data_IF_373587612916
#
_entry.id   IF_373587612916
#
_cell.length_a   1.000
_cell.length_b   1.000
_cell.length_c   1.000
_cell.angle_alpha   90.00
_cell.angle_beta   90.00
_cell.angle_gamma   90.00
#
_symmetry.space_group_name_H-M   'P 1'
#
loop_
_entity.id
_entity.type
_entity.pdbx_description
1 polymer ?
#
# COMPACT_ATOMS: atom_id res chain seq x y z
N UNK A 1 51.21 0.81 -3.82
CA UNK A 1 49.78 1.07 -2.96
C UNK A 1 48.99 1.84 -3.98
N UNK A 2 47.68 0.94 -3.89
CA UNK A 2 46.34 1.13 -4.11
C UNK A 2 45.54 -0.12 -4.17
N UNK A 3 44.99 -0.30 -2.99
CA UNK A 3 44.64 -1.50 -2.18
C UNK A 3 43.98 -0.81 -1.10
N UNK A 4 42.75 0.17 -0.98
CA UNK A 4 41.96 0.74 0.17
C UNK A 4 40.90 1.50 -0.40
N UNK A 5 40.45 1.26 -1.10
CA UNK A 5 38.71 1.90 -1.59
C UNK A 5 37.72 1.50 -2.38
N UNK A 6 37.34 0.17 -1.89
CA UNK A 6 36.29 -1.07 -2.33
C UNK A 6 35.60 -1.44 -1.14
N UNK A 7 36.17 -0.82 -0.35
CA UNK A 7 35.39 -1.27 1.04
C UNK A 7 34.69 -0.61 1.57
N UNK A 8 34.07 0.85 1.35
CA UNK A 8 33.29 1.88 1.70
C UNK A 8 32.14 2.41 0.77
N UNK A 9 31.85 1.47 -0.10
CA UNK A 9 30.36 1.75 -0.69
C UNK A 9 29.47 0.79 -0.01
N UNK A 10 29.65 -0.41 0.57
CA UNK A 10 28.53 -1.37 0.95
C UNK A 10 27.54 -1.41 1.68
N UNK A 11 28.20 -0.41 2.87
CA UNK A 11 27.52 0.16 4.01
C UNK A 11 26.65 1.55 4.08
N UNK A 12 26.05 2.53 3.02
CA UNK A 12 25.47 3.24 2.60
C UNK A 12 23.91 2.68 2.09
N UNK A 13 23.71 1.86 1.69
CA UNK A 13 22.44 1.47 0.94
C UNK A 13 21.07 0.82 2.16
N UNK A 14 22.00 0.81 3.76
CA UNK A 14 21.35 0.27 4.62
C UNK A 14 20.43 1.52 5.54
N UNK A 15 20.26 2.99 5.26
CA UNK A 15 20.53 3.88 6.31
C UNK A 15 19.68 5.20 5.52
N UNK A 16 18.67 4.81 4.77
CA UNK A 16 17.88 5.67 3.95
C UNK A 16 16.38 5.27 3.59
N UNK A 17 16.06 4.23 4.73
CA UNK A 17 14.34 3.99 4.94
C UNK A 17 14.47 4.60 6.25
N UNK A 18 14.39 6.18 6.52
CA UNK A 18 13.13 6.48 7.75
C UNK A 18 13.34 8.15 7.54
N UNK A 19 12.94 9.00 6.34
CA UNK A 19 12.08 10.25 6.35
C UNK A 19 11.98 10.78 5.52
N UNK A 20 10.34 10.69 5.08
CA UNK A 20 9.88 11.07 4.18
C UNK A 20 8.95 12.01 4.28
N UNK A 21 9.43 13.34 4.55
CA UNK A 21 9.21 14.48 4.39
C UNK A 21 8.09 14.55 3.38
N UNK A 22 6.79 14.66 3.37
CA UNK A 22 5.74 15.16 2.72
C UNK A 22 5.42 16.81 2.54
N UNK A 23 5.62 16.72 0.95
CA UNK A 23 5.35 18.28 -0.08
C UNK A 23 4.60 17.96 -0.68
N UNK A 24 3.37 18.26 -0.74
CA UNK A 24 2.22 17.76 -0.84
C UNK A 24 1.29 18.81 -1.98
N UNK A 25 1.76 18.43 -3.61
CA UNK A 25 0.46 19.38 -4.27
C UNK A 25 0.66 18.06 -5.76
N UNK A 26 -0.74 17.68 -5.36
CA UNK A 26 -1.58 16.52 -6.54
C UNK A 26 -2.46 15.65 -6.61
N UNK A 27 -3.60 15.20 -6.14
CA UNK A 27 -3.98 14.13 -6.33
C UNK A 27 -3.59 13.04 -5.98
N UNK A 28 -2.71 12.49 -4.90
CA UNK A 28 -3.02 11.07 -4.08
C UNK A 28 -3.90 10.64 -3.53
N UNK A 29 -4.47 9.49 -4.53
CA UNK A 29 -5.15 8.11 -3.58
C UNK A 29 -3.92 8.30 -2.26
N UNK A 30 -4.40 8.62 -0.76
CA UNK A 30 -3.61 7.70 0.18
C UNK A 30 -3.72 6.56 0.05
N UNK A 31 -2.55 5.77 -0.68
CA UNK A 31 -2.22 4.19 -0.13
C UNK A 31 -2.36 4.24 1.07
N UNK A 32 -3.19 3.84 2.14
CA UNK A 32 -3.22 3.62 3.66
C UNK A 32 -2.19 1.92 3.32
N UNK A 33 -0.47 2.06 3.82
CA UNK A 33 -0.62 0.65 4.46
C UNK A 33 -1.38 0.45 5.15
N UNK A 34 -1.66 -0.61 4.92
CA UNK A 34 -2.75 -2.08 5.75
C UNK A 34 -1.69 -1.85 7.07
N UNK A 35 -1.82 -1.67 7.63
CA UNK A 35 -1.63 -1.78 9.19
C UNK A 35 -2.32 -2.92 9.57
N UNK A 36 -2.21 -3.58 10.23
CA UNK A 36 -3.19 -5.48 10.37
C UNK A 36 -4.98 -4.94 10.65
N UNK A 37 -5.69 -5.61 10.09
CA UNK A 37 -7.21 -5.45 10.04
C UNK A 37 -7.25 -4.20 11.59
N UNK A 38 -6.66 -4.69 12.45
CA UNK A 38 -6.85 -4.28 13.72
C UNK A 38 -6.82 -2.78 14.05
N UNK A 39 -5.73 -2.41 13.67
CA UNK A 39 -5.06 -1.01 12.99
C UNK A 39 -5.78 -0.05 11.76
N UNK A 40 -6.27 -0.93 11.00
CA UNK A 40 -7.09 -0.07 9.91
C UNK A 40 -8.57 0.35 10.76
N UNK A 41 -9.08 -0.47 11.06
CA UNK A 41 -10.51 -0.24 12.48
C UNK A 41 -10.47 0.75 13.15
N UNK A 42 -9.17 1.06 13.89
CA UNK A 42 -8.79 1.67 14.67
C UNK A 42 -8.73 3.47 14.00
N UNK A 43 -7.74 3.02 12.95
CA UNK A 43 -7.44 4.35 12.26
C UNK A 43 -9.01 4.93 11.69
N UNK A 44 -10.10 4.11 10.81
CA UNK A 44 -11.02 4.66 10.09
C UNK A 44 -11.66 5.07 11.56
N UNK A 45 -12.13 4.77 12.91
CA UNK A 45 -13.05 4.69 13.83
C UNK A 45 -12.24 6.43 13.68
N UNK A 46 -11.14 6.60 14.13
CA UNK A 46 -10.21 7.71 15.05
C UNK A 46 -10.37 8.78 14.13
N UNK A 47 -10.49 8.29 12.53
CA UNK A 47 -10.41 9.39 11.37
C UNK A 47 -12.01 9.96 11.84
N UNK A 48 -13.05 9.45 12.26
CA UNK A 48 -14.63 9.87 12.83
C UNK A 48 -14.52 11.00 13.60
N UNK A 49 -13.91 11.00 14.27
CA UNK A 49 -13.39 12.08 15.54
C UNK A 49 -13.97 13.40 14.91
N UNK A 50 -14.85 13.97 15.95
CA UNK A 50 -15.78 15.29 15.47
C UNK A 50 -16.94 15.06 14.26
N UNK A 51 -17.46 14.06 14.17
CA UNK A 51 -18.42 14.30 12.96
C UNK A 51 -19.68 14.35 13.96
N UNK A 52 -20.42 15.25 13.70
CA UNK A 52 -21.94 15.57 14.37
C UNK A 52 -22.88 15.23 13.69
N UNK A 53 -23.78 14.51 14.47
CA UNK A 53 -25.29 14.04 13.42
C UNK A 53 -25.74 15.44 13.39
N UNK A 54 -26.60 14.84 12.03
CA UNK A 54 -27.31 15.54 11.72
C UNK A 54 -28.61 16.15 12.26
N UNK A 55 -29.49 17.23 11.93
CA UNK A 55 -30.61 17.60 12.18
C UNK A 55 -31.54 16.77 10.93
N UNK A 56 -31.42 16.21 10.17
CA UNK A 56 -32.07 15.55 8.73
C UNK A 56 -31.04 14.74 8.05
N UNK A 57 -31.81 14.00 7.27
CA UNK A 57 -31.48 13.48 5.88
C UNK A 57 -30.26 14.60 4.73
N UNK A 58 -29.98 15.62 5.39
CA UNK A 58 -29.17 16.60 4.15
C UNK A 58 -27.78 16.39 4.87
N UNK A 59 -26.86 16.57 3.84
CA UNK A 59 -25.01 16.92 4.20
C UNK A 59 -24.80 15.88 5.31
N UNK A 60 -24.74 14.43 5.00
CA UNK A 60 -24.56 13.30 6.21
C UNK A 60 -23.07 13.31 5.61
N UNK A 61 -22.57 13.63 5.04
CA UNK A 61 -21.00 13.63 4.51
C UNK A 61 -19.91 14.64 5.15
N UNK A 62 -20.97 16.02 5.11
CA UNK A 62 -20.41 16.69 6.08
C UNK A 62 -20.20 17.26 7.88
N UNK A 63 -18.74 17.52 8.11
CA UNK A 63 -18.85 17.02 9.51
C UNK A 63 -19.64 17.98 10.45
N UNK A 64 -19.72 19.33 10.16
CA UNK A 64 -20.38 19.96 10.61
C UNK A 64 -21.77 20.80 10.38
N UNK A 65 -22.07 20.73 8.83
CA UNK A 65 -23.17 21.37 8.01
C UNK A 65 -24.00 20.59 8.96
N UNK A 66 -25.36 21.07 9.13
CA UNK A 66 -26.76 20.82 9.58
C UNK A 66 -26.89 19.52 10.86
N UNK A 67 -25.82 20.38 11.61
CA UNK A 67 -25.56 19.62 12.87
C UNK A 67 -27.03 19.73 13.53
N UNK A 68 -27.37 18.78 14.25
CA UNK A 68 -28.36 19.00 14.90
C UNK A 68 -28.48 17.39 16.34
N UNK A 69 -29.86 17.24 16.74
CA UNK A 69 -30.03 15.75 17.53
C UNK A 69 -31.12 15.25 17.24
N UNK A 70 -31.33 14.76 15.53
CA UNK A 70 -32.20 13.91 15.02
C UNK A 70 -31.44 12.89 14.78
N UNK A 71 -30.58 12.05 15.31
CA UNK A 71 -29.62 10.83 14.86
C UNK A 71 -29.55 10.89 13.65
N UNK A 72 -29.85 11.71 12.69
CA UNK A 72 -29.18 11.08 11.47
C UNK A 72 -27.66 11.13 10.90
N UNK A 73 -27.32 10.36 10.48
CA UNK A 73 -26.04 9.83 10.02
C UNK A 73 -25.47 9.36 8.50
N UNK A 74 -24.54 9.56 8.14
CA UNK A 74 -23.97 8.88 6.99
C UNK A 74 -23.76 7.33 7.56
N UNK A 75 -23.43 6.84 8.57
CA UNK A 75 -23.45 5.54 9.03
C UNK A 75 -24.52 4.73 9.11
N UNK A 76 -26.03 5.07 9.50
CA UNK A 76 -26.84 4.26 9.41
C UNK A 76 -27.75 4.38 7.77
N UNK A 77 -27.22 5.59 6.86
CA UNK A 77 -27.07 5.61 5.44
C UNK A 77 -26.46 4.38 4.70
N UNK A 78 -25.03 4.33 5.07
CA UNK A 78 -24.11 3.42 4.51
C UNK A 78 -24.32 2.12 4.52
N UNK A 79 -24.64 1.77 5.84
CA UNK A 79 -25.26 0.75 6.38
C UNK A 79 -26.67 0.05 5.79
N UNK A 80 -27.67 0.79 4.95
CA UNK A 80 -28.70 0.65 4.43
C UNK A 80 -29.96 0.44 5.32
N UNK A 81 -29.80 1.39 6.61
CA UNK A 81 -30.72 1.21 7.98
C UNK A 81 -31.13 2.42 8.14
N UNK A 82 -32.48 2.58 8.68
CA UNK A 82 -33.01 4.04 9.26
C UNK A 82 -32.70 5.18 9.45
N UNK A 83 -32.42 5.97 9.32
CA UNK A 83 -31.76 6.86 10.41
C UNK A 83 -32.88 7.49 11.35
N UNK A 84 -32.57 8.33 12.32
CA UNK A 84 -33.25 8.97 13.38
C UNK A 84 -33.00 7.82 14.57
N UNK A 85 -32.45 7.00 14.92
CA UNK A 85 -32.13 6.02 15.71
C UNK A 85 -30.97 5.91 16.61
N UNK A 86 -30.54 5.81 17.76
CA UNK A 86 -29.53 6.15 18.47
C UNK A 86 -28.28 5.45 17.90
N UNK A 87 -27.65 5.66 17.74
CA UNK A 87 -26.61 5.55 16.50
C UNK A 87 -25.08 5.19 16.49
N UNK A 88 -24.85 4.41 18.57
CA UNK A 88 -23.53 4.27 18.79
C UNK A 88 -23.18 3.15 18.33
N UNK A 89 -24.03 1.58 17.77
CA UNK A 89 -23.82 0.46 17.64
C UNK A 89 -23.87 0.61 15.88
N UNK A 90 -24.19 1.50 15.66
CA UNK A 90 -24.37 1.87 14.13
C UNK A 90 -23.17 1.99 13.44
N UNK A 91 -22.16 2.76 14.18
CA UNK A 91 -21.06 3.68 13.85
C UNK A 91 -19.91 2.56 14.36
N UNK A 92 -19.82 1.73 15.51
CA UNK A 92 -19.02 0.52 15.46
C UNK A 92 -19.32 -0.25 14.35
N UNK A 93 -20.66 -0.78 13.97
CA UNK A 93 -20.82 -1.67 12.71
C UNK A 93 -20.15 -1.55 11.58
N UNK A 94 -20.61 -0.04 11.06
CA UNK A 94 -20.25 0.97 10.10
C UNK A 94 -18.23 0.20 9.80
N UNK A 95 -17.60 0.77 10.98
CA UNK A 95 -16.47 0.80 11.00
C UNK A 95 -16.04 0.12 10.73
N UNK A 96 -16.41 -1.48 11.08
CA UNK A 96 -15.79 -3.13 11.26
C UNK A 96 -16.07 -3.30 9.99
N UNK A 97 -17.52 -2.91 9.49
CA UNK A 97 -17.69 -3.41 7.94
C UNK A 97 -17.10 -2.29 7.02
N UNK A 98 -16.40 -1.20 6.91
CA UNK A 98 -15.83 -0.21 5.88
C UNK A 98 -14.72 -0.73 6.01
N UNK A 99 -13.88 -1.03 6.89
CA UNK A 99 -12.45 -2.29 7.31
C UNK A 99 -12.84 -3.64 6.66
N UNK A 100 -13.71 -3.86 6.08
CA UNK A 100 -13.54 -5.07 5.82
C UNK A 100 -13.31 -6.29 6.93
N UNK A 101 -13.82 -6.12 7.66
CA UNK A 101 -13.90 -7.16 8.69
C UNK A 101 -14.92 -8.27 8.55
N UNK A 102 -14.37 -9.48 8.81
CA UNK A 102 -15.43 -10.51 8.50
C UNK A 102 -16.66 -10.52 8.84
N UNK A 103 -18.05 -10.34 8.10
CA UNK A 103 -19.10 -10.50 8.93
C UNK A 103 -19.54 -11.44 9.60
N UNK A 104 -19.22 -12.37 10.02
CA UNK A 104 -19.11 -13.52 10.91
C UNK A 104 -18.34 -12.88 12.40
N UNK A 105 -17.26 -12.58 11.99
CA UNK A 105 -16.53 -11.60 13.58
C UNK A 105 -17.44 -11.11 14.03
N UNK A 106 -18.25 -10.05 14.24
CA UNK A 106 -19.17 -9.52 14.76
C UNK A 106 -20.26 -9.37 14.55
N UNK A 107 -21.44 -8.94 15.82
CA UNK A 107 -22.81 -8.69 15.33
C UNK A 107 -23.04 -7.66 14.31
N UNK A 108 -23.94 -7.26 13.11
CA UNK A 108 -24.27 -6.64 12.27
C UNK A 108 -25.63 -6.32 13.21
N UNK A 109 -26.03 -5.38 14.02
CA UNK A 109 -26.90 -4.91 14.85
C UNK A 109 -26.98 -3.22 15.54
N UNK A 110 -27.94 -2.33 15.77
CA UNK A 110 -27.95 -1.78 15.93
C UNK A 110 -28.51 -1.30 17.57
N UNK A 111 -29.13 -2.94 18.15
CA UNK A 111 -29.25 -3.09 19.42
C UNK A 111 -28.32 -3.39 20.28
N UNK A 112 -27.82 -2.72 21.23
CA UNK A 112 -26.59 -3.00 22.28
C UNK A 112 -26.23 -4.29 22.79
N UNK A 113 -27.72 -4.19 23.64
CA UNK A 113 -28.19 -5.71 24.14
C UNK A 113 -27.62 -7.07 23.57
N UNK A 114 -28.05 -6.96 22.16
CA UNK A 114 -27.64 -7.88 21.07
C UNK A 114 -26.11 -7.97 20.79
N UNK A 115 -25.59 -7.23 20.60
CA UNK A 115 -23.91 -7.21 20.71
C UNK A 115 -23.35 -7.73 21.80
N UNK A 116 -23.74 -7.53 23.13
CA UNK A 116 -23.50 -8.49 24.40
C UNK A 116 -23.52 -9.67 24.43
N UNK A 117 -24.93 -10.22 23.91
CA UNK A 117 -25.10 -11.82 23.65
C UNK A 117 -24.93 -12.01 23.12
N UNK A 118 -24.30 -11.48 21.63
CA UNK A 118 -23.42 -12.53 20.46
C UNK A 118 -22.25 -12.73 21.12
N UNK A 119 -20.95 -11.43 21.85
CA UNK A 119 -20.20 -11.66 21.97
C UNK A 119 -19.71 -12.73 23.44
N UNK A 120 -21.12 -13.13 24.23
CA UNK A 120 -21.32 -13.68 25.35
C UNK A 120 -21.37 -15.30 24.93
N UNK A 121 -22.28 -15.83 23.54
CA UNK A 121 -22.41 -16.66 23.21
C UNK A 121 -21.17 -17.49 22.18
N UNK A 122 -20.55 -16.67 21.84
CA UNK A 122 -18.85 -16.80 20.88
C UNK A 122 -18.28 -16.90 21.66
N UNK A 123 -18.14 -17.12 23.35
CA UNK A 123 -17.14 -16.67 24.07
C UNK A 123 -16.05 -15.70 24.12
N UNK A 124 -16.14 -14.86 23.41
CA UNK A 124 -15.65 -13.55 23.10
C UNK A 124 -15.81 -12.22 24.06
N UNK A 125 -16.64 -12.38 25.17
CA UNK A 125 -17.25 -11.06 26.27
C UNK A 125 -16.34 -11.70 26.88
N UNK A 126 -15.27 -10.44 28.11
CA UNK A 126 -15.21 -10.71 29.05
C UNK A 126 -15.44 -9.32 29.67
N UNK A 127 -15.71 -9.22 31.25
CA UNK A 127 -16.66 -8.64 31.94
C UNK A 127 -15.43 -7.46 32.33
N UNK A 128 -15.59 -6.44 32.69
CA UNK A 128 -14.72 -5.07 33.52
C UNK A 128 -14.71 -5.41 34.65
N UNK A 129 -13.47 -5.19 34.98
CA UNK A 129 -12.95 -5.14 36.43
C UNK A 129 -11.97 -6.83 36.69
N UNK A 130 -12.13 -7.92 35.32
CA UNK A 130 -11.62 -9.05 35.28
C UNK A 130 -9.88 -8.85 34.43
N UNK A 131 -9.37 -9.65 34.47
CA UNK A 131 -8.01 -10.00 34.26
C UNK A 131 -7.53 -9.65 32.36
N UNK A 132 -8.79 -9.14 32.07
CA UNK A 132 -8.48 -9.63 31.02
C UNK A 132 -8.37 -7.81 30.39
N UNK A 133 -7.01 -7.43 29.51
CA UNK A 133 -6.61 -5.92 29.30
C UNK A 133 -7.21 -5.62 27.45
N UNK A 134 -8.21 -4.68 27.42
CA UNK A 134 -8.62 -5.24 25.64
C UNK A 134 -7.51 -4.60 24.57
N UNK A 135 -7.57 -4.80 23.63
CA UNK A 135 -6.71 -4.38 22.71
C UNK A 135 -7.49 -3.37 22.11
N UNK A 136 -6.32 -2.55 21.22
CA UNK A 136 -6.90 -2.07 20.26
C UNK A 136 -8.06 -2.57 19.46
N UNK A 137 -9.34 -1.72 19.00
CA UNK A 137 -10.18 -2.48 18.00
C UNK A 137 -11.09 -3.12 18.33
N UNK A 138 -10.91 -3.63 20.06
CA UNK A 138 -11.94 -4.29 20.95
C UNK A 138 -12.87 -3.53 21.33
N UNK A 139 -14.67 -4.50 21.18
CA UNK A 139 -16.03 -3.19 21.47
C UNK A 139 -15.59 -3.24 23.09
N UNK A 140 -16.20 -1.77 23.61
CA UNK A 140 -16.54 -1.58 24.75
C UNK A 140 -17.84 -1.79 25.01
N UNK A 141 -18.48 -2.06 26.31
CA UNK A 141 -19.77 -1.96 26.32
C UNK A 141 -19.91 -1.34 27.56
N UNK A 142 -21.36 -0.37 27.73
CA UNK A 142 -21.40 0.48 28.78
C UNK A 142 -22.99 0.70 29.39
N UNK A 143 -22.86 1.32 30.10
CA UNK A 143 -24.22 1.40 31.27
C UNK A 143 -25.25 0.05 32.37
N UNK A 144 -25.98 -0.01 32.40
CA UNK A 144 -26.68 -0.68 32.67
C UNK A 144 -27.90 -1.47 31.72
N UNK A 145 -27.77 -2.79 32.02
CA UNK A 145 -28.48 -3.71 30.46
C UNK A 145 -27.84 -2.72 29.27
N UNK A 146 -26.63 -2.42 29.02
CA UNK A 146 -25.55 -2.44 27.82
C UNK A 146 -26.51 -1.66 27.40
N UNK A 147 -26.34 -0.32 27.55
CA UNK A 147 -27.38 0.65 27.07
C UNK A 147 -26.04 1.91 25.85
N UNK A 148 -25.40 1.86 25.61
CA UNK A 148 -24.06 2.61 24.99
C UNK A 148 -22.95 1.62 24.37
N UNK A 149 -22.50 1.65 23.43
CA UNK A 149 -21.20 0.31 22.56
C UNK A 149 -20.13 2.04 22.49
N UNK A 150 -19.15 1.46 22.23
CA UNK A 150 -17.90 1.90 21.60
C UNK A 150 -16.79 0.93 21.31
N UNK A 151 -15.15 1.55 20.50
CA UNK A 151 -14.66 1.11 20.18
C UNK A 151 -13.20 1.68 21.18
N UNK A 152 -12.34 0.41 21.55
CA UNK A 152 -11.16 0.24 22.25
C UNK A 152 -10.17 1.05 21.03
N UNK A 153 -9.52 2.38 21.49
CA UNK A 153 -8.38 2.96 20.38
C UNK A 153 -7.51 2.97 21.25
N UNK A 154 -7.04 2.61 22.22
CA UNK A 154 -5.73 1.95 23.24
C UNK A 154 -5.91 2.12 25.06
N UNK A 155 -5.12 0.99 25.57
CA UNK A 155 -5.29 1.15 26.62
C UNK A 155 -3.54 1.91 27.29
N UNK A 156 -3.46 2.76 28.26
CA UNK A 156 -2.35 3.31 28.85
C UNK A 156 -2.56 4.06 30.12
N UNK A 157 -1.65 3.36 30.93
CA UNK A 157 -1.23 4.17 32.23
C UNK A 157 -2.98 3.38 33.27
N UNK A 158 -3.25 2.41 32.81
CA UNK A 158 -4.63 1.79 33.47
C UNK A 158 -6.13 2.50 32.92
N UNK A 159 -6.47 3.48 31.79
CA UNK A 159 -7.09 3.58 31.37
C UNK A 159 -7.41 2.82 29.95
N UNK A 160 -8.35 3.02 29.63
CA UNK A 160 -8.86 2.46 28.50
C UNK A 160 -9.22 3.88 27.81
N UNK A 161 -9.03 4.40 26.61
CA UNK A 161 -9.36 5.32 25.19
C UNK A 161 -10.03 4.70 24.46
N UNK A 162 -11.21 5.08 24.48
CA UNK A 162 -12.23 4.53 23.31
C UNK A 162 -12.82 5.51 22.65
N UNK A 163 -13.07 5.46 20.91
CA UNK A 163 -13.52 5.96 20.45
C UNK A 163 -15.03 5.81 20.37
N UNK A 164 -16.07 6.65 20.42
CA UNK A 164 -17.56 6.22 20.95
C UNK A 164 -18.52 7.32 19.83
N UNK A 165 -19.12 6.47 19.06
CA UNK A 165 -20.29 7.05 18.22
C UNK A 165 -21.67 7.52 19.25
N UNK A 166 -21.93 8.32 18.99
CA UNK A 166 -23.44 8.88 19.62
C UNK A 166 -23.38 9.50 20.88
N UNK A 167 -22.33 9.74 21.17
CA UNK A 167 -21.42 10.47 22.78
C UNK A 167 -21.85 12.01 22.56
N UNK A 168 -22.80 12.21 22.95
CA UNK A 168 -23.03 13.72 22.86
C UNK A 168 -23.40 14.32 21.42
N UNK A 169 -24.63 13.21 20.63
CA UNK A 169 -24.71 13.72 19.35
C UNK A 169 -23.20 13.55 18.35
N UNK A 170 -22.38 13.37 18.67
CA UNK A 170 -21.06 13.02 17.74
C UNK A 170 -19.71 11.90 18.34
N UNK A 171 -19.21 11.64 17.32
CA UNK A 171 -18.59 10.80 17.44
C UNK A 171 -17.08 11.72 18.33
N UNK A 172 -16.98 10.91 19.95
CA UNK A 172 -16.00 11.37 20.63
C UNK A 172 -14.90 10.80 20.89
N UNK A 173 -13.39 10.78 21.53
CA UNK A 173 -12.11 10.01 22.19
C UNK A 173 -13.10 10.34 23.66
N UNK A 174 -12.83 8.89 24.40
CA UNK A 174 -13.38 9.14 25.86
C UNK A 174 -12.23 8.22 26.39
N UNK A 175 -12.42 8.16 27.55
CA UNK A 175 -11.36 7.71 28.77
C UNK A 175 -11.78 7.11 29.61
N UNK A 176 -11.82 5.68 30.25
CA UNK A 176 -12.23 5.20 31.44
C UNK A 176 -11.23 4.39 32.19
N UNK A 177 -11.20 4.80 33.61
CA UNK A 177 -10.56 3.99 34.36
C UNK A 177 -10.43 2.52 34.27
N UNK A 178 -9.94 1.22 33.59
CA UNK A 178 -9.66 0.12 33.21
C UNK A 178 -10.05 -1.49 34.37
N UNK A 179 -9.94 -0.35 35.79
CA UNK A 179 -10.35 -1.20 36.51
C UNK A 179 -11.42 -1.00 37.71
N UNK A 180 -11.68 0.97 37.87
CA UNK A 180 -12.61 1.20 39.18
C UNK A 180 -14.04 1.83 38.13
N UNK A 181 -14.01 1.81 37.13
CA UNK A 181 -15.30 2.44 36.20
C UNK A 181 -16.46 1.72 36.36
N UNK A 182 -17.36 1.70 36.57
CA UNK A 182 -18.41 0.97 37.35
C UNK A 182 -19.64 1.45 36.02
N UNK A 183 -19.33 2.21 34.85
CA UNK A 183 -19.85 2.51 33.79
C UNK A 183 -19.46 1.61 33.00
N UNK A 184 -18.29 0.64 32.73
CA UNK A 184 -17.89 0.21 31.54
C UNK A 184 -18.55 -1.49 32.03
N UNK A 185 -18.99 -2.20 31.34
CA UNK A 185 -19.66 -3.58 31.55
C UNK A 185 -18.62 -4.60 30.87
N UNK A 186 -17.96 -4.25 30.03
CA UNK A 186 -17.21 -5.64 29.89
C UNK A 186 -16.63 -5.21 28.47
N UNK A 187 -16.14 -6.24 27.88
CA UNK A 187 -15.90 -6.13 26.36
C UNK A 187 -16.63 -7.09 25.29
N UNK A 188 -15.76 -6.89 23.89
CA UNK A 188 -16.03 -7.94 23.04
C UNK A 188 -14.97 -8.59 22.24
N UNK A 189 -14.00 -9.30 22.37
CA UNK A 189 -12.99 -9.58 21.63
C UNK A 189 -13.46 -9.58 20.02
N UNK A 190 -13.51 -8.92 19.23
CA UNK A 190 -13.30 -8.97 17.80
C UNK A 190 -12.10 -10.00 17.46
N UNK A 191 -12.69 -10.96 16.59
CA UNK A 191 -11.78 -11.84 15.88
C UNK A 191 -11.54 -11.42 14.58
N UNK A 192 -10.41 -10.64 14.92
CA UNK A 192 -9.48 -9.86 13.33
C UNK A 192 -8.62 -11.25 12.71
N UNK A 193 -8.11 -10.50 11.17
CA UNK A 193 -7.43 -11.32 10.64
C UNK A 193 -5.86 -10.76 11.07
N UNK A 194 -5.15 -11.94 10.99
CA UNK A 194 -3.71 -11.76 11.88
C UNK A 194 -3.26 -10.77 10.92
N UNK A 195 -2.71 -9.81 10.94
CA UNK A 195 -1.65 -8.85 10.32
C UNK A 195 -0.53 -9.52 9.21
N UNK A 196 -1.03 -9.70 7.70
CA UNK A 196 0.24 -10.41 6.91
C UNK A 196 1.47 -9.47 7.32
N UNK A 197 2.54 -10.25 7.40
CA UNK A 197 4.16 -10.49 7.78
C UNK A 197 4.96 -10.89 6.12
N UNK A 198 3.77 -11.37 5.08
CA UNK A 198 4.49 -12.27 4.22
C UNK A 198 4.98 -11.03 2.92
N UNK A 199 6.42 -11.29 2.92
CA UNK A 199 6.56 -10.49 1.62
C UNK A 199 6.09 -10.83 0.24
N UNK A 200 5.78 -10.18 -0.96
CA UNK A 200 5.23 -10.32 -2.37
C UNK A 200 6.65 -11.05 -2.86
N UNK A 201 6.63 -12.24 -3.55
CA UNK A 201 7.24 -12.88 -4.22
C UNK A 201 7.61 -11.95 -5.51
N UNK A 202 8.65 -11.85 -6.18
CA UNK A 202 8.95 -11.64 -7.19
C UNK A 202 9.42 -12.84 -8.12
N UNK A 203 9.22 -13.34 -9.23
CA UNK A 203 9.92 -14.52 -10.13
C UNK A 203 9.46 -14.22 -11.53
N UNK A 204 10.72 -15.01 -12.59
CA UNK A 204 10.21 -14.69 -14.05
C UNK A 204 10.79 -13.69 -14.35
N UNK A 205 11.33 -12.71 -13.62
CA UNK A 205 12.21 -11.20 -14.35
C UNK A 205 13.11 -11.52 -15.37
N UNK A 206 12.47 -10.96 -16.55
CA UNK A 206 13.50 -10.53 -18.13
C UNK A 206 12.68 -9.59 -18.88
N UNK A 207 13.34 -9.48 -19.70
CA UNK A 207 13.65 -8.30 -20.71
C UNK A 207 12.65 -8.90 -22.10
N UNK A 208 11.03 -8.52 -22.05
CA UNK A 208 10.38 -8.88 -23.62
C UNK A 208 11.01 -8.43 -24.57
N UNK A 209 10.68 -7.08 -24.62
CA UNK A 209 11.59 -6.21 -25.97
C UNK A 209 12.54 -5.79 -25.87
N UNK A 210 13.00 -5.25 -26.86
CA UNK A 210 14.19 -4.40 -26.79
C UNK A 210 13.97 -3.58 -28.42
N UNK A 211 14.28 -2.27 -28.51
CA UNK A 211 14.21 -1.69 -29.59
C UNK A 211 15.32 -0.41 -29.20
N UNK A 212 15.76 0.67 -29.99
CA UNK A 212 16.83 1.25 -30.10
C UNK A 212 16.78 2.56 -29.19
N UNK A 213 15.16 2.86 -28.80
CA UNK A 213 14.57 3.59 -27.99
C UNK A 213 14.18 3.11 -26.73
N UNK A 214 13.59 1.87 -26.67
CA UNK A 214 12.67 1.53 -25.41
C UNK A 214 13.12 0.13 -25.17
N UNK A 215 12.83 -0.17 -23.92
CA UNK A 215 12.93 -1.74 -23.62
C UNK A 215 11.29 -2.28 -22.58
N UNK A 216 11.59 -3.50 -22.64
CA UNK A 216 10.23 -3.95 -21.78
C UNK A 216 10.58 -4.48 -21.18
N UNK A 217 10.24 -4.87 -19.46
CA UNK A 217 10.49 -5.92 -17.91
C UNK A 217 9.60 -6.43 -17.83
N UNK A 218 9.24 -7.32 -17.89
CA UNK A 218 8.00 -8.50 -17.31
C UNK A 218 8.54 -8.94 -16.04
N UNK A 219 7.43 -9.29 -15.08
CA UNK A 219 8.02 -10.17 -13.94
C UNK A 219 6.76 -11.30 -13.83
N UNK A 220 6.69 -11.60 -12.75
CA UNK A 220 5.62 -12.49 -12.15
C UNK A 220 5.45 -12.15 -10.61
N UNK A 221 4.46 -11.83 -9.91
CA UNK A 221 4.28 -11.50 -8.44
C UNK A 221 3.45 -12.00 -7.96
N UNK A 222 3.45 -12.64 -6.80
CA UNK A 222 2.68 -13.28 -6.62
C UNK A 222 2.53 -13.03 -4.16
N UNK A 223 1.72 -12.99 -4.03
CA UNK A 223 1.61 -13.12 -2.46
C UNK A 223 0.18 -13.33 -1.50
N UNK A 224 0.10 -13.95 -0.24
CA UNK A 224 -0.59 -14.46 -0.18
C UNK A 224 -2.17 -14.15 0.56
N UNK A 225 -1.80 -12.54 0.55
CA UNK A 225 -2.78 -11.45 0.52
C UNK A 225 -3.31 -11.33 -0.73
N UNK A 226 -2.77 -10.42 -1.05
CA UNK A 226 -3.01 -9.44 -2.33
C UNK A 226 -1.98 -8.43 -2.78
N UNK A 227 -0.95 -8.44 -3.91
CA UNK A 227 -0.37 -7.39 -4.16
C UNK A 227 -0.76 -6.29 -4.50
N UNK A 228 -0.24 -4.95 -4.15
CA UNK A 228 -1.31 -3.38 -4.30
C UNK A 228 -0.17 -3.17 -5.87
N UNK A 229 1.18 -3.02 -5.83
CA UNK A 229 1.63 -2.41 -6.96
C UNK A 229 3.45 -2.81 -6.89
N UNK A 230 3.67 -2.71 -7.70
CA UNK A 230 5.20 -2.99 -8.55
C UNK A 230 5.61 -1.93 -9.20
N UNK A 231 6.92 -1.68 -8.54
CA UNK A 231 7.52 -0.20 -8.81
C UNK A 231 8.84 -0.42 -9.68
N UNK A 232 9.37 -0.07 -10.52
CA UNK A 232 10.06 0.35 -11.05
C UNK A 232 11.39 1.45 -11.68
N UNK A 233 11.75 1.52 -10.66
CA UNK A 233 12.92 2.33 -10.70
C UNK A 233 13.89 2.31 -11.44
N UNK A 234 14.00 3.20 -12.49
CA UNK A 234 15.24 2.93 -13.66
C UNK A 234 15.98 4.06 -13.50
N UNK A 235 17.14 4.28 -13.98
CA UNK A 235 18.83 5.00 -13.90
C UNK A 235 19.36 4.22 -14.75
N UNK A 236 20.24 5.43 -15.79
CA UNK A 236 21.45 4.88 -16.47
C UNK A 236 22.54 4.94 -15.53
N UNK A 237 23.95 4.11 -16.02
CA UNK A 237 24.85 4.17 -15.19
C UNK A 237 25.78 5.51 -15.32
N UNK A 238 25.61 6.39 -16.24
CA UNK A 238 26.10 7.99 -16.86
C UNK A 238 25.54 8.67 -15.60
N UNK A 239 26.53 9.34 -14.84
CA UNK A 239 26.36 9.81 -14.06
C UNK A 239 25.53 9.80 -12.55
N UNK A 240 25.64 8.11 -12.32
CA UNK A 240 25.21 7.31 -11.07
C UNK A 240 23.28 7.77 -10.98
N UNK A 241 22.60 7.85 -10.14
CA UNK A 241 21.53 7.75 -9.94
C UNK A 241 20.38 9.54 -10.08
N UNK A 242 21.26 10.25 -11.23
CA UNK A 242 20.79 11.65 -11.69
C UNK A 242 19.05 11.74 -12.09
N UNK A 243 18.95 10.66 -13.10
CA UNK A 243 18.03 10.17 -13.64
C UNK A 243 16.91 9.40 -13.39
N UNK A 244 17.36 9.15 -12.12
CA UNK A 244 16.36 7.62 -11.48
C UNK A 244 14.78 8.60 -11.57
N UNK A 245 13.83 7.54 -12.20
CA UNK A 245 12.58 7.43 -12.14
C UNK A 245 11.94 6.59 -11.54
N UNK A 246 10.64 6.55 -10.70
CA UNK A 246 9.91 5.61 -10.13
C UNK A 246 8.69 5.19 -10.76
N UNK A 247 8.95 4.73 -11.80
CA UNK A 247 7.70 4.15 -11.79
C UNK A 247 6.55 3.28 -11.60
N UNK A 248 5.29 3.19 -11.64
CA UNK A 248 4.62 2.58 -10.30
C UNK A 248 3.15 1.42 -11.46
N UNK A 249 3.17 0.12 -11.39
CA UNK A 249 2.49 -0.54 -12.39
C UNK A 249 1.12 -1.24 -10.95
N UNK A 250 -0.06 -0.79 -11.14
CA UNK A 250 -1.29 -1.83 -10.45
C UNK A 250 -1.93 -2.62 -11.09
N UNK A 251 -2.16 -2.75 -12.02
CA UNK A 251 -2.67 -3.55 -12.66
C UNK A 251 -1.59 -5.10 -13.22
N UNK A 252 -2.20 -6.03 -13.54
CA UNK A 252 -1.78 -7.34 -13.91
C UNK A 252 -2.65 -8.16 -14.78
N UNK A 253 -2.09 -8.89 -15.38
CA UNK A 253 -2.43 -9.99 -16.53
C UNK A 253 -2.42 -11.37 -15.68
N UNK A 254 -2.79 -11.60 -14.90
CA UNK A 254 -2.86 -13.59 -13.90
C UNK A 254 -1.48 -12.60 -13.22
N UNK A 255 -1.39 -12.19 -12.03
CA UNK A 255 -0.09 -11.72 -11.66
C UNK A 255 1.06 -11.60 -12.52
N UNK A 256 1.15 -10.98 -13.85
CA UNK A 256 2.04 -10.85 -14.70
C UNK A 256 1.80 -9.19 -14.79
N UNK A 257 3.05 -8.43 -14.35
CA UNK A 257 3.53 -7.15 -14.60
C UNK A 257 4.56 -6.98 -15.10
N UNK A 258 4.02 -5.64 -16.38
CA UNK A 258 4.90 -5.49 -17.22
C UNK A 258 4.80 -3.67 -17.28
N UNK A 259 6.28 -3.04 -17.48
CA UNK A 259 6.58 -2.13 -17.66
C UNK A 259 7.38 -1.74 -18.90
N UNK A 260 7.13 -0.84 -19.68
CA UNK A 260 7.97 -0.27 -20.52
C UNK A 260 8.58 0.71 -20.37
N UNK A 261 10.33 1.16 -20.54
CA UNK A 261 11.24 2.05 -20.05
C UNK A 261 11.20 2.99 -21.70
N UNK A 262 11.16 4.01 -21.48
CA UNK A 262 11.77 4.73 -22.82
C UNK A 262 12.24 5.81 -22.32
N UNK A 263 13.67 5.59 -23.32
CA UNK A 263 15.22 6.49 -22.61
C UNK A 263 14.74 7.77 -22.79
N UNK A 264 14.15 8.45 -23.58
CA UNK A 264 13.63 9.68 -23.53
C UNK A 264 13.50 10.48 -22.11
N UNK A 265 12.80 9.31 -20.92
CA UNK A 265 12.51 9.68 -19.94
C UNK A 265 13.88 10.19 -18.98
N UNK A 266 14.92 9.33 -19.66
CA UNK A 266 16.35 9.47 -19.13
C UNK A 266 17.44 10.16 -20.29
N UNK A 267 17.06 11.26 -20.55
CA UNK A 267 17.67 11.98 -21.33
C UNK A 267 18.27 11.87 -22.94
N UNK A 268 17.54 10.59 -23.02
CA UNK A 268 18.04 10.14 -24.49
C UNK A 268 19.22 9.62 -24.35
N UNK A 269 19.85 9.00 -23.01
CA UNK A 269 21.51 8.87 -22.94
C UNK A 269 21.22 7.09 -23.27
N UNK A 270 22.15 7.10 -24.37
CA UNK A 270 23.37 5.67 -24.50
C UNK A 270 24.02 4.69 -23.10
N UNK A 271 24.24 4.08 -23.17
CA UNK A 271 24.10 3.02 -22.28
C UNK A 271 24.24 1.86 -21.22
N UNK A 272 24.27 1.37 -20.41
CA UNK A 272 23.92 0.70 -19.41
C UNK A 272 22.88 1.08 -18.40
N UNK A 273 21.26 0.91 -18.82
CA UNK A 273 20.27 1.17 -17.92
C UNK A 273 20.18 -0.02 -16.77
N UNK A 274 19.77 0.49 -15.77
CA UNK A 274 19.65 -0.10 -14.52
C UNK A 274 18.48 -0.04 -13.78
N UNK A 275 17.34 -1.08 -14.32
CA UNK A 275 15.76 -0.95 -13.41
C UNK A 275 15.90 -2.13 -12.33
N UNK A 276 15.83 -1.67 -11.04
CA UNK A 276 15.20 -2.34 -10.28
C UNK A 276 13.39 -2.75 -10.05
N UNK A 277 13.31 -3.28 -9.29
CA UNK A 277 11.82 -4.52 -9.32
C UNK A 277 11.34 -4.33 -7.73
N UNK A 278 10.55 -3.46 -7.26
CA UNK A 278 9.55 -3.52 -6.12
C UNK A 278 8.57 -3.86 -5.85
N UNK A 279 8.34 -5.48 -5.08
CA UNK A 279 6.99 -5.79 -5.61
C UNK A 279 5.96 -4.90 -3.72
N UNK A 280 4.59 -4.87 -4.07
CA UNK A 280 4.15 -3.98 -2.40
C UNK A 280 2.82 -5.06 -2.10
N UNK A 281 2.93 -5.42 -1.16
CA UNK A 281 1.61 -6.34 -1.27
C UNK A 281 0.15 -5.19 -0.67
N UNK A 282 -0.77 -5.29 -0.35
CA UNK A 282 -2.01 -4.54 0.30
C UNK A 282 -1.30 -4.11 1.57
N UNK A 283 -0.97 -5.02 2.65
CA UNK A 283 -0.17 -4.90 3.76
C UNK A 283 0.82 -4.46 4.13
N UNK A 284 1.80 -3.86 3.00
CA UNK A 284 2.54 -2.83 3.17
C UNK A 284 4.23 -3.40 3.15
N UNK A 285 3.99 -4.84 3.17
CA UNK A 285 5.18 -5.57 2.55
C UNK A 285 6.14 -5.60 1.69
N UNK A 286 7.29 -5.23 1.62
CA UNK A 286 7.71 -5.15 0.33
C UNK A 286 8.82 -6.38 -0.13
N UNK A 287 8.67 -6.68 -1.62
CA UNK A 287 9.52 -7.71 -1.63
C UNK A 287 11.00 -7.42 -1.97
N UNK A 288 12.29 -8.84 -2.12
CA UNK A 288 13.41 -8.54 -2.01
C UNK A 288 13.28 -7.52 -3.52
N UNK A 289 15.10 -6.83 -3.34
CA UNK A 289 15.04 -6.41 -5.11
C UNK A 289 15.38 -7.01 -5.96
N UNK A 290 15.05 -7.26 -7.35
CA UNK A 290 15.22 -7.59 -8.25
C UNK A 290 16.10 -6.84 -9.20
N UNK A 291 16.81 -7.07 -10.14
CA UNK A 291 17.08 -6.30 -11.05
C UNK A 291 17.32 -6.73 -12.40
N UNK A 292 17.48 -5.71 -13.39
CA UNK A 292 17.64 -5.86 -14.87
C UNK A 292 18.42 -4.98 -15.26
N UNK A 293 19.49 -5.07 -15.88
CA UNK A 293 20.35 -4.43 -16.62
C UNK A 293 20.23 -4.95 -18.02
N UNK A 294 19.91 -3.59 -19.02
CA UNK A 294 19.98 -3.26 -20.38
C UNK A 294 20.71 -2.15 -21.00
N UNK A 295 21.71 -3.05 -21.61
CA UNK A 295 22.10 -1.68 -22.68
C UNK A 295 21.82 -1.20 -24.01
N UNK A 296 21.39 0.26 -23.67
CA UNK A 296 20.76 0.97 -25.30
C UNK A 296 21.67 1.59 -26.02
N UNK A 297 21.40 0.87 -27.30
CA UNK A 297 22.59 1.84 -27.81
C UNK A 297 21.49 2.27 -29.39
N UNK A 298 21.97 3.56 -29.86
CA UNK A 298 21.14 3.93 -31.21
C UNK A 298 22.72 4.49 -31.81
N UNK A 299 23.67 3.92 -31.81
CA UNK A 299 24.44 4.45 -32.73
C UNK A 299 24.70 3.61 -33.99
N UNK A 300 24.83 3.58 -34.80
CA UNK A 300 24.73 2.73 -35.92
C UNK A 300 26.22 2.33 -36.26
N UNK A 301 26.87 1.43 -36.14
CA UNK A 301 28.13 1.12 -36.58
C UNK A 301 28.40 1.64 -38.03
N UNK A 302 29.71 2.11 -37.80
CA UNK A 302 30.86 3.10 -38.65
C UNK A 302 31.95 1.76 -39.51
N UNK A 303 31.82 2.20 -40.47
CA UNK A 303 32.95 1.67 -41.54
C UNK A 303 33.96 2.98 -41.40
N UNK A 304 35.30 2.24 -41.46
CA UNK A 304 36.49 3.06 -41.64
C UNK A 304 36.96 3.35 -42.54
N UNK A 305 37.74 2.02 -43.14
CA UNK A 305 38.36 1.53 -44.53
C UNK A 305 37.86 0.17 -45.71
N UNK A 306 37.30 0.93 -46.73
CA UNK A 306 36.79 -0.29 -47.73
C UNK A 306 37.79 0.33 -48.68
N UNK A 307 38.36 -1.49 -49.08
CA UNK A 307 38.96 -1.23 -50.12
C UNK A 307 38.83 -2.94 -50.78
N UNK A 308 38.43 -2.41 -51.98
CA UNK A 308 38.64 -3.87 -53.53
C UNK A 308 39.76 -4.06 -53.49
N UNK A 309 40.05 -5.71 -53.24
CA UNK A 309 41.01 -6.47 -53.45
C UNK A 309 41.10 -7.58 -54.46
N UNK A 310 42.17 -8.45 -54.97
CA UNK A 310 42.22 -9.47 -55.46
C UNK A 310 40.97 -9.01 -56.77
N UNK A 311 40.97 -7.87 -57.63
CA UNK A 311 39.66 -8.20 -58.75
C UNK A 311 40.27 -9.45 -59.75
N UNK A 312 39.35 -10.46 -60.31
CA UNK A 312 39.29 -11.59 -61.18
C UNK A 312 38.19 -10.80 -61.96
N UNK A 313 37.96 -12.19 -62.97
CA UNK A 313 37.34 -11.97 -63.94
C UNK A 313 35.64 -13.00 -63.19
N UNK A 314 36.28 -13.59 -62.11
CA UNK A 314 35.56 -14.49 -60.86
C UNK A 314 34.60 -13.52 -60.05
N UNK A 315 35.16 -12.78 -59.46
CA UNK A 315 34.96 -11.83 -58.23
C UNK A 315 36.13 -11.15 -57.69
N UNK A 316 35.77 -10.48 -55.96
CA UNK A 316 36.70 -9.30 -56.01
C UNK A 316 36.62 -9.69 -54.15
N UNK A 317 37.60 -9.37 -53.40
CA UNK A 317 37.66 -9.03 -51.87
C UNK A 317 37.26 -7.96 -51.71
N UNK A 318 36.19 -7.56 -50.67
CA UNK A 318 36.12 -6.30 -50.16
C UNK A 318 36.90 -6.65 -48.51
N UNK A 319 37.44 -5.68 -48.31
CA UNK A 319 38.20 -5.30 -47.03
C UNK A 319 38.13 -3.76 -45.92
N UNK A 320 37.31 -3.91 -45.56
CA UNK A 320 36.87 -3.19 -44.10
C UNK A 320 36.84 -3.44 -42.95
N UNK A 321 36.88 -2.52 -41.87
CA UNK A 321 36.97 -1.78 -40.77
C UNK A 321 35.57 -1.55 -40.53
N UNK A 322 34.95 -2.50 -39.43
CA UNK A 322 33.78 -2.22 -38.71
C UNK A 322 34.20 -2.05 -37.76
N UNK A 323 33.46 -0.97 -36.92
CA UNK A 323 33.51 -0.85 -35.69
C UNK A 323 31.82 0.19 -34.74
N UNK A 324 31.97 -0.38 -33.61
CA UNK A 324 30.74 0.14 -33.20
C UNK A 324 31.11 0.49 -31.64
N UNK A 325 30.52 1.37 -31.04
CA UNK A 325 30.83 2.26 -29.19
C UNK A 325 30.26 1.61 -27.99
N UNK A 326 29.32 0.90 -28.37
CA UNK A 326 28.87 0.11 -27.20
C UNK A 326 28.09 -1.56 -27.44
N UNK A 327 27.99 -1.75 -28.41
CA UNK A 327 27.06 -2.74 -28.77
C UNK A 327 27.84 -3.84 -29.48
N UNK A 328 28.88 -3.33 -30.08
CA UNK A 328 29.22 -4.08 -31.10
C UNK A 328 28.71 -4.36 -32.53
N UNK A 329 29.91 -4.92 -33.71
CA UNK A 329 29.05 -5.27 -35.24
C UNK A 329 28.76 -6.50 -34.70
N UNK A 330 27.26 -6.62 -34.96
CA UNK A 330 27.03 -8.41 -34.50
C UNK A 330 26.75 -8.97 -36.38
N UNK A 331 26.43 -8.26 -36.88
CA UNK A 331 25.98 -8.68 -38.34
C UNK A 331 26.30 -7.41 -39.84
N UNK A 332 27.36 -7.83 -40.79
CA UNK A 332 27.57 -7.39 -41.58
C UNK A 332 26.92 -8.21 -42.96
N UNK A 333 26.13 -7.39 -43.52
CA UNK A 333 25.65 -7.63 -44.85
C UNK A 333 25.78 -7.01 -45.97
N UNK A 334 26.30 -8.05 -47.48
CA UNK A 334 26.58 -6.84 -48.46
C UNK A 334 25.18 -7.49 -49.47
N UNK A 335 24.82 -6.21 -49.81
CA UNK A 335 23.79 -6.45 -50.96
C UNK A 335 24.10 -6.14 -52.55
N UNK A 336 24.02 -7.25 -53.41
CA UNK A 336 24.97 -7.62 -54.72
C UNK A 336 23.96 -7.15 -55.43
#
# INVERSE_FOLDING_TARGET
>A
MKKKRLKRFISKCLAACLTVTIMATGGFGTMVSKAGQREDVVALAKSQVGYHEKASNASLDDYTANSGSGNFTKYARDLGVGNGQPWCAYFVWWVLQSSGVDSNAYPRTGWVPTIAQWFKNAGLYYPSGGSYVPNPGDIVLFGSGYSHVGMVEYVSQGYVHCIEGNSSDRVRQTSYNLYTSSYMRGFGAVNYRPSDTTKPTVTDVKVTAQTANTYTVQCTVTDDVAVAKVQFPTWTEKNGQDDIRWDTVTQSDNGVYTYTINIADHGNEEGVYNTHIYAYDSSGNISDCHTVQVTMDKTAPSFSVVEIREITTEGFKLQFEASDDLTGVQHIGCLA
#
